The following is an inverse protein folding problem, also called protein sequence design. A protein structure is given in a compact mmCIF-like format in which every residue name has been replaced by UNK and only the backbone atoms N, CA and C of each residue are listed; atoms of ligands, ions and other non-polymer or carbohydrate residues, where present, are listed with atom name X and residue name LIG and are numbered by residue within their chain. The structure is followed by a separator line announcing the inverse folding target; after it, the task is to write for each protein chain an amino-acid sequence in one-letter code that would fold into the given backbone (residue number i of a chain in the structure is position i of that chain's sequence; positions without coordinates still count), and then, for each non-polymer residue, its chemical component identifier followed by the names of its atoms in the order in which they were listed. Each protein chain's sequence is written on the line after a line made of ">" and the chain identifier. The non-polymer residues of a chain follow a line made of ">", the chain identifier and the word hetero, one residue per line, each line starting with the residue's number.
data_IF_151660387113
#
_entry.id   IF_151660387113
#
_cell.length_a   1.000
_cell.length_b   1.000
_cell.length_c   1.000
_cell.angle_alpha   90.00
_cell.angle_beta   90.00
_cell.angle_gamma   90.00
#
_symmetry.space_group_name_H-M   'P 1'
#
loop_
_entity.id
_entity.type
_entity.pdbx_description
1 polymer ?
#
# COMPACT_ATOMS: atom_id res chain seq x y z
N UNK A 1 17.30 11.59 24.65
CA UNK A 1 17.38 11.77 23.31
C UNK A 1 16.73 12.84 22.71
N UNK A 2 16.62 13.67 21.98
CA UNK A 2 15.93 15.54 21.99
C UNK A 2 14.63 14.54 20.74
N UNK A 3 13.42 15.50 20.69
CA UNK A 3 12.14 14.61 19.84
C UNK A 3 12.07 15.32 18.78
N UNK A 4 11.92 15.20 17.76
CA UNK A 4 11.39 15.53 16.35
C UNK A 4 10.78 17.50 16.46
N UNK A 5 10.12 17.46 17.40
CA UNK A 5 10.09 18.97 17.70
C UNK A 5 11.05 19.61 18.29
N UNK A 6 12.05 19.79 19.11
CA UNK A 6 12.98 19.76 19.80
C UNK A 6 14.03 20.27 18.90
N UNK A 7 14.01 19.57 17.96
CA UNK A 7 14.86 19.37 16.70
C UNK A 7 14.35 20.49 15.15
N UNK A 8 13.17 20.95 15.55
CA UNK A 8 12.64 21.02 14.38
C UNK A 8 11.96 20.85 13.23
N UNK A 9 11.94 19.43 13.82
CA UNK A 9 11.09 18.67 12.44
C UNK A 9 9.34 18.73 12.56
N UNK A 10 8.62 18.81 11.52
CA UNK A 10 7.46 18.36 11.72
C UNK A 10 6.23 17.30 10.57
N UNK A 11 5.24 16.66 11.11
CA UNK A 11 4.77 15.95 10.16
C UNK A 11 3.79 17.39 9.60
N UNK A 12 3.88 16.97 8.31
CA UNK A 12 2.86 17.77 7.44
C UNK A 12 1.86 17.18 7.57
N UNK A 13 0.90 18.00 6.63
CA UNK A 13 -0.34 17.67 6.34
C UNK A 13 0.14 17.30 4.44
N UNK A 14 -1.36 16.08 4.56
CA UNK A 14 -1.45 14.90 3.49
C UNK A 14 -1.14 15.69 2.39
N UNK A 15 -1.97 16.86 2.45
CA UNK A 15 -2.22 17.97 1.25
C UNK A 15 -0.94 18.53 0.33
N UNK A 16 0.51 18.22 1.38
CA UNK A 16 1.66 19.20 0.92
C UNK A 16 2.39 18.11 -0.01
N UNK A 17 3.12 18.79 -1.12
CA UNK A 17 3.71 18.08 -1.95
C UNK A 17 4.42 16.95 -1.40
N UNK A 18 3.92 15.91 -2.25
CA UNK A 18 4.63 14.70 -1.63
C UNK A 18 5.79 14.15 -2.70
N UNK A 19 6.84 13.35 -2.12
CA UNK A 19 8.33 12.97 -2.77
C UNK A 19 7.41 11.61 -3.94
N UNK A 20 7.18 10.89 -2.58
CA UNK A 20 6.47 9.30 -3.25
C UNK A 20 5.08 8.98 -2.17
N UNK A 21 4.71 7.74 -3.06
CA UNK A 21 3.39 6.82 -2.47
C UNK A 21 4.51 5.50 -2.03
N UNK A 22 3.73 5.11 -0.76
CA UNK A 22 4.29 3.69 -0.44
C UNK A 22 3.15 3.53 0.01
N UNK A 23 2.94 1.62 -0.83
CA UNK A 23 1.90 0.44 -0.57
C UNK A 23 2.55 -0.18 -0.01
N UNK A 24 1.71 -1.79 0.65
CA UNK A 24 2.23 -3.05 0.74
C UNK A 24 0.78 -3.99 0.02
N UNK A 25 1.57 -4.66 -0.44
CA UNK A 25 0.95 -5.89 -1.66
C UNK A 25 0.05 -6.64 -0.55
N UNK A 26 -1.37 -7.09 -0.67
CA UNK A 26 -1.86 -7.95 -0.05
C UNK A 26 -1.91 -9.69 -0.34
N UNK A 27 -0.46 -9.89 0.63
CA UNK A 27 -0.20 -10.96 0.53
C UNK A 27 -0.38 -12.16 1.47
N UNK A 28 -1.49 -11.69 2.64
CA UNK A 28 -1.97 -12.57 3.41
C UNK A 28 -3.56 -13.07 3.28
N UNK A 29 -4.24 -13.89 2.64
CA UNK A 29 -5.10 -14.20 2.16
C UNK A 29 -6.57 -14.06 3.57
N UNK A 30 -5.85 -14.44 4.51
CA UNK A 30 -6.66 -14.74 6.01
C UNK A 30 -7.25 -13.33 6.28
N UNK A 31 -6.40 -12.08 5.67
CA UNK A 31 -6.83 -10.71 5.85
C UNK A 31 -8.73 -10.50 5.34
N UNK A 32 -8.84 -10.93 4.48
CA UNK A 32 -10.24 -11.67 3.59
C UNK A 32 -11.15 -11.95 4.02
N UNK A 33 -10.87 -12.94 5.00
CA UNK A 33 -11.75 -14.13 5.40
C UNK A 33 -13.20 -13.62 6.14
N UNK A 34 -13.50 -12.15 6.17
CA UNK A 34 -14.63 -12.41 6.11
C UNK A 34 -15.82 -11.15 5.05
N UNK A 35 -14.91 -11.39 3.65
CA UNK A 35 -15.33 -11.10 2.58
C UNK A 35 -16.82 -11.92 2.70
N UNK A 36 -17.29 -11.47 1.74
CA UNK A 36 -19.25 -12.42 1.52
C UNK A 36 -18.95 -13.20 0.22
N UNK A 37 -17.85 -13.79 0.04
CA UNK A 37 -16.80 -14.52 -0.86
C UNK A 37 -16.06 -15.60 -0.09
N UNK A 38 -15.67 -16.71 -1.22
CA UNK A 38 -14.40 -17.45 -0.79
C UNK A 38 -13.07 -17.10 -0.50
N UNK A 39 -12.53 -17.17 0.23
CA UNK A 39 -11.52 -16.59 0.52
C UNK A 39 -10.44 -16.45 -0.82
N UNK A 40 -10.52 -17.66 -1.47
CA UNK A 40 -9.44 -17.44 -2.54
C UNK A 40 -9.69 -16.20 -3.84
N UNK A 41 -10.93 -16.09 -4.15
CA UNK A 41 -12.10 -15.16 -4.84
C UNK A 41 -11.77 -13.73 -3.96
N UNK A 42 -11.83 -13.74 -2.85
CA UNK A 42 -11.69 -12.40 -1.68
C UNK A 42 -10.38 -11.81 -2.02
N UNK A 43 -8.94 -12.52 -1.80
CA UNK A 43 -7.63 -12.57 -1.79
C UNK A 43 -7.62 -11.88 -3.67
N UNK A 44 -7.42 -12.96 -4.21
CA UNK A 44 -7.64 -12.50 -5.82
C UNK A 44 -8.21 -11.16 -5.90
N UNK A 45 -9.67 -10.84 -5.66
CA UNK A 45 -10.37 -9.75 -5.91
C UNK A 45 -9.39 -8.25 -5.18
N UNK A 46 -9.05 -8.68 -3.82
CA UNK A 46 -8.07 -7.20 -3.68
C UNK A 46 -6.90 -7.43 -3.91
N UNK A 47 -6.45 -8.27 -4.61
CA UNK A 47 -5.15 -8.20 -4.80
C UNK A 47 -5.53 -7.00 -6.44
N UNK A 48 -6.14 -7.47 -6.96
CA UNK A 48 -7.17 -6.79 -8.50
C UNK A 48 -6.84 -5.62 -8.13
N UNK A 49 -8.01 -4.97 -6.92
CA UNK A 49 -7.87 -3.77 -6.73
C UNK A 49 -6.98 -2.72 -6.06
N UNK A 50 -6.27 -3.55 -5.79
CA UNK A 50 -5.12 -2.97 -5.26
C UNK A 50 -4.14 -2.72 -5.90
N UNK A 51 -3.78 -3.76 -6.73
CA UNK A 51 -3.50 -3.15 -8.17
C UNK A 51 -3.99 -1.47 -9.25
N UNK A 52 -5.24 -1.75 -9.25
CA UNK A 52 -5.94 -0.78 -9.69
C UNK A 52 -5.93 0.79 -9.35
N UNK A 53 -5.90 0.73 -7.62
CA UNK A 53 -5.16 1.78 -6.62
C UNK A 53 -3.40 2.50 -6.94
N UNK A 54 -3.13 1.19 -7.52
CA UNK A 54 -1.56 1.55 -6.98
C UNK A 54 -1.07 2.29 -8.74
N UNK A 55 -2.35 1.63 -9.66
CA UNK A 55 -2.19 2.28 -10.94
C UNK A 55 -2.41 3.74 -11.03
N UNK A 56 -3.46 3.82 -9.87
CA UNK A 56 -4.32 5.35 -10.11
C UNK A 56 -3.13 6.47 -9.80
N UNK A 57 -2.45 6.05 -8.42
CA UNK A 57 -1.87 6.97 -7.64
C UNK A 57 0.05 6.66 -8.61
N UNK A 58 -0.35 5.87 -9.47
CA UNK A 58 1.23 6.08 -9.83
C UNK A 58 1.30 7.28 -11.02
N UNK A 59 -0.04 7.96 -11.56
CA UNK A 59 -0.19 8.50 -12.33
C UNK A 59 0.30 9.98 -11.97
N UNK A 60 -0.17 10.26 -10.96
CA UNK A 60 0.65 11.65 -9.73
C UNK A 60 1.78 11.78 -9.17
N UNK A 61 2.21 10.44 -9.04
CA UNK A 61 3.82 10.47 -8.07
C UNK A 61 4.44 9.16 -8.10
N UNK A 62 5.70 8.70 -7.66
CA UNK A 62 6.32 7.75 -7.52
C UNK A 62 5.85 6.97 -6.68
N UNK A 63 5.62 5.83 -7.07
CA UNK A 63 4.84 4.55 -6.11
C UNK A 63 5.90 3.69 -6.00
N UNK A 64 5.87 2.96 -4.34
CA UNK A 64 6.74 1.92 -3.82
C UNK A 64 5.79 1.00 -3.18
N UNK A 65 6.16 -0.40 -4.23
CA UNK A 65 5.17 -1.17 -3.32
C UNK A 65 6.16 -2.12 -2.74
N UNK A 66 5.84 -2.57 -1.34
CA UNK A 66 6.36 -3.76 -0.52
C UNK A 66 5.92 -4.40 -0.92
N UNK A 67 6.38 -5.87 -1.13
CA UNK A 67 5.81 -7.00 -0.95
C UNK A 67 6.36 -8.32 -0.65
N UNK A 68 6.29 -9.88 -0.30
CA UNK A 68 7.34 -10.57 -0.02
C UNK A 68 7.17 -11.15 -1.12
N UNK A 69 8.65 -12.03 -1.24
CA UNK A 69 9.86 -12.60 -2.27
C UNK A 69 8.93 -13.27 -3.40
N UNK A 70 7.72 -13.95 -2.65
CA UNK A 70 6.90 -15.28 -3.31
C UNK A 70 5.65 -14.41 -4.09
N UNK A 71 5.50 -13.28 -3.98
CA UNK A 71 4.50 -12.77 -4.55
C UNK A 71 4.97 -11.69 -5.69
N UNK A 72 6.69 -11.56 -5.66
CA UNK A 72 7.11 -10.78 -6.66
C UNK A 72 6.68 -11.27 -8.03
N UNK A 73 6.89 -12.41 -8.66
CA UNK A 73 6.49 -13.20 -9.94
C UNK A 73 4.72 -13.36 -10.55
N UNK A 74 4.18 -12.79 -9.26
CA UNK A 74 2.47 -12.75 -9.91
C UNK A 74 2.13 -12.05 -10.93
N UNK A 75 1.62 -12.45 -12.12
CA UNK A 75 1.29 -11.58 -12.94
C UNK A 75 -0.23 -11.65 -12.94
#
# INVERSE_FOLDING_TARGET
>A
MATPRQEGYFMPGEWHPHTACWMAWPCTADAFSRAPMDLETAHKSAKKCWAEVANAVSQFEPLYMLTNKEDLDET
#
